data_IF_154542089791
#
_entry.id   IF_154542089791
#
_cell.length_a   1.000
_cell.length_b   1.000
_cell.length_c   1.000
_cell.angle_alpha   90.00
_cell.angle_beta   90.00
_cell.angle_gamma   90.00
#
_symmetry.space_group_name_H-M   'P 1'
#
loop_
_entity.id
_entity.type
_entity.pdbx_description
1 polymer ?
#
# COMPACT_ATOMS: atom_id res chain seq x y z
N UNK A 1 10.93 -7.36 -17.14
CA UNK A 1 9.77 -7.29 -16.04
C UNK A 1 8.66 -7.43 -16.36
N UNK A 2 7.81 -8.31 -15.34
CA UNK A 2 6.45 -8.34 -15.71
C UNK A 2 5.69 -7.06 -15.52
N UNK A 3 5.12 -6.40 -16.44
CA UNK A 3 4.56 -4.73 -15.60
C UNK A 3 3.41 -4.88 -14.76
N UNK A 4 3.11 -3.95 -13.95
CA UNK A 4 2.25 -3.99 -13.09
C UNK A 4 1.42 -4.36 -13.07
N UNK A 5 0.49 -4.57 -12.89
CA UNK A 5 -1.67 -4.36 -13.15
C UNK A 5 -2.00 -3.19 -12.61
N UNK A 6 -3.18 -2.71 -13.56
CA UNK A 6 -4.05 -1.74 -13.10
C UNK A 6 -4.18 -1.48 -11.49
N UNK A 7 -4.68 -2.43 -10.95
CA UNK A 7 -5.11 -2.46 -9.44
C UNK A 7 -3.44 -1.89 -8.59
N UNK A 8 -2.51 -2.96 -8.96
CA UNK A 8 -1.23 -2.77 -7.69
C UNK A 8 -0.65 -1.18 -8.22
N UNK A 9 -1.27 -0.55 -9.28
CA UNK A 9 -0.80 1.00 -9.81
C UNK A 9 -1.43 1.52 -8.91
N UNK A 10 -2.73 1.28 -9.00
CA UNK A 10 -3.61 2.24 -7.92
C UNK A 10 -3.12 2.42 -6.12
N UNK A 11 -2.75 1.14 -6.10
CA UNK A 11 -2.60 0.80 -4.23
C UNK A 11 -1.38 1.67 -4.12
N UNK A 12 -0.76 1.36 -5.16
CA UNK A 12 1.13 2.32 -4.86
C UNK A 12 0.62 3.55 -4.85
N UNK A 13 0.08 4.04 -6.15
CA UNK A 13 -0.32 5.23 -6.26
C UNK A 13 -0.87 6.22 -4.44
N UNK A 14 -2.07 5.37 -4.17
CA UNK A 14 -2.77 5.33 -2.84
C UNK A 14 -1.48 5.83 -2.01
N UNK A 15 -0.59 4.56 -1.30
CA UNK A 15 0.43 4.61 -0.66
C UNK A 15 1.05 6.06 -0.83
N UNK A 16 1.75 6.52 -2.01
CA UNK A 16 2.59 7.58 -2.08
C UNK A 16 2.13 8.73 -2.11
N UNK A 17 0.69 8.73 -1.96
CA UNK A 17 -0.35 9.96 -2.25
C UNK A 17 -0.53 10.14 -0.92
N UNK A 18 -0.82 9.32 0.32
CA UNK A 18 -0.84 9.24 1.86
C UNK A 18 0.80 9.79 2.41
N UNK A 19 1.61 8.50 2.04
CA UNK A 19 3.04 9.21 2.10
C UNK A 19 3.18 11.18 2.15
N UNK A 20 2.92 11.65 0.75
CA UNK A 20 3.12 12.70 0.08
C UNK A 20 2.15 13.81 1.15
N UNK A 21 1.19 13.05 1.62
CA UNK A 21 0.48 13.96 2.49
C UNK A 21 0.73 13.85 4.01
N UNK A 22 1.62 12.94 4.44
CA UNK A 22 2.48 12.80 5.87
C UNK A 22 1.15 12.05 6.68
N UNK A 23 0.56 11.02 6.12
CA UNK A 23 -0.62 10.32 6.39
C UNK A 23 -0.51 8.62 6.61
N UNK A 24 1.04 8.29 6.09
CA UNK A 24 1.41 7.20 5.98
C UNK A 24 1.81 6.28 7.44
N UNK A 25 0.94 5.63 7.80
CA UNK A 25 1.07 4.94 9.01
C UNK A 25 2.25 3.46 8.46
N UNK A 26 3.12 2.78 9.68
CA UNK A 26 3.38 2.11 9.86
C UNK A 26 2.08 1.11 10.68
N UNK A 27 2.00 -0.40 10.45
CA UNK A 27 1.45 -1.45 11.31
C UNK A 27 0.66 -1.10 12.57
N UNK A 28 2.35 -0.34 13.33
CA UNK A 28 1.93 -0.12 15.31
C UNK A 28 1.66 1.81 14.81
N UNK A 29 0.89 2.06 14.02
CA UNK A 29 0.12 3.75 14.17
C UNK A 29 1.59 4.57 13.99
N UNK A 30 2.42 4.15 13.72
CA UNK A 30 3.61 5.55 13.52
C UNK A 30 3.92 6.05 12.40
N UNK A 31 4.10 7.14 11.92
CA UNK A 31 4.11 7.68 10.73
C UNK A 31 5.61 7.45 10.04
N UNK A 32 4.86 7.26 8.99
CA UNK A 32 6.13 6.79 7.92
C UNK A 32 6.90 8.22 7.45
N UNK A 33 8.26 8.32 7.92
CA UNK A 33 9.36 9.53 7.74
C UNK A 33 10.17 9.09 6.44
N UNK A 34 10.53 7.93 6.08
CA UNK A 34 11.18 8.04 4.84
C UNK A 34 10.88 7.36 3.68
N UNK A 35 11.46 7.99 2.35
CA UNK A 35 10.56 7.76 1.50
C UNK A 35 10.69 5.97 0.78
N UNK A 36 11.99 5.90 1.15
CA UNK A 36 12.16 3.98 0.94
C UNK A 36 11.51 3.34 1.53
N UNK A 37 11.05 3.65 3.01
CA UNK A 37 9.98 2.93 3.62
C UNK A 37 8.26 2.57 2.75
N UNK A 38 8.12 4.15 2.88
CA UNK A 38 6.71 4.17 1.43
C UNK A 38 6.94 3.17 1.03
N UNK A 39 8.10 3.74 0.12
CA UNK A 39 7.81 2.22 -0.96
C UNK A 39 7.88 1.04 -1.13
N UNK A 40 8.91 0.75 0.36
CA UNK A 40 8.55 -0.86 0.22
C UNK A 40 7.13 -1.05 0.75
N UNK A 41 6.73 -0.40 1.55
CA UNK A 41 5.36 -0.30 2.08
C UNK A 41 3.71 -0.54 0.71
N UNK A 42 4.46 0.25 -0.58
CA UNK A 42 3.77 0.30 -1.31
C UNK A 42 3.76 -0.90 -1.94
N UNK A 43 5.13 -1.76 -2.54
CA UNK A 43 5.57 -2.81 -3.26
C UNK A 43 4.49 -4.35 -2.31
N UNK A 44 4.84 -3.88 -0.95
CA UNK A 44 4.50 -4.90 -0.11
C UNK A 44 2.47 -4.79 -0.46
N UNK A 45 1.83 -3.96 -0.26
CA UNK A 45 0.22 -3.62 -0.26
C UNK A 45 -0.20 -3.73 -1.60
N UNK A 46 1.22 -3.64 -2.47
CA UNK A 46 0.55 -3.71 -4.28
C UNK A 46 0.80 -5.53 -4.29
N UNK A 47 1.15 -6.59 -3.28
CA UNK A 47 1.45 -7.66 -4.28
C UNK A 47 2.86 -7.77 -5.49
N UNK A 48 3.37 -6.58 -5.03
CA UNK A 48 4.40 -6.82 -6.30
C UNK A 48 5.84 -6.40 -5.78
N UNK A 49 6.07 -7.01 -4.13
CA UNK A 49 7.69 -7.02 -3.18
C UNK A 49 8.63 -8.54 -4.31
N UNK A 50 9.45 -8.08 -4.21
CA UNK A 50 10.72 -9.23 -5.12
C UNK A 50 10.60 -9.95 -4.06
N UNK A 51 10.84 -9.65 -2.98
CA UNK A 51 11.11 -10.11 -1.73
C UNK A 51 10.17 -11.62 -1.00
N UNK A 52 8.63 -11.14 -1.78
CA UNK A 52 7.79 -12.26 -1.41
C UNK A 52 7.55 -13.33 -2.52
N UNK A 53 7.25 -14.48 -2.06
CA UNK A 53 6.73 -14.98 -2.85
C UNK A 53 5.18 -14.47 -3.44
N UNK A 54 5.00 -15.31 -5.18
CA UNK A 54 3.96 -15.16 -5.41
C UNK A 54 2.40 -15.63 -4.84
N UNK A 55 2.49 -15.87 -3.94
CA UNK A 55 1.53 -16.48 -3.40
C UNK A 55 0.87 -15.46 -1.99
N UNK A 56 2.40 -15.14 -1.38
CA UNK A 56 2.45 -14.13 -0.29
C UNK A 56 1.34 -12.57 -0.74
N UNK A 57 2.20 -12.29 -2.17
CA UNK A 57 2.22 -11.39 -3.12
C UNK A 57 0.14 -11.19 -3.73
N UNK A 58 -0.25 -12.42 -4.02
CA UNK A 58 -1.24 -12.13 -4.53
C UNK A 58 -2.37 -12.22 -2.90
N UNK A 59 -1.65 -12.88 -1.47
CA UNK A 59 -2.75 -12.64 -0.26
C UNK A 59 -2.57 -10.98 -0.10
N UNK A 60 -1.43 -10.44 0.01
CA UNK A 60 -1.19 -9.00 0.42
C UNK A 60 -2.06 -8.40 -0.33
N UNK A 61 -2.04 -7.91 -1.74
CA UNK A 61 -2.68 -7.53 -2.76
C UNK A 61 -4.30 -7.74 -2.21
N UNK A 62 -4.92 -8.61 -1.99
CA UNK A 62 -6.19 -9.02 -1.69
C UNK A 62 -6.65 -8.64 -0.44
N UNK A 63 -5.94 -8.63 0.40
CA UNK A 63 -5.75 -7.99 2.02
C UNK A 63 -6.16 -6.59 1.85
N UNK A 64 -5.00 -5.88 1.25
CA UNK A 64 -5.18 -4.62 0.88
C UNK A 64 -6.25 -3.84 0.10
N UNK A 65 -6.90 -4.93 -0.66
CA UNK A 65 -8.09 -4.57 -1.58
C UNK A 65 -9.53 -4.65 -0.58
N UNK A 66 -9.27 -5.19 0.04
CA UNK A 66 -9.97 -5.78 1.12
C UNK A 66 -10.70 -4.61 2.37
N UNK A 67 -9.42 -3.99 2.54
CA UNK A 67 -9.12 -2.50 3.38
C UNK A 67 -9.55 -1.03 2.39
N UNK A 68 -9.33 -1.68 1.31
CA UNK A 68 -9.73 -0.31 0.84
C UNK A 68 -11.12 -0.21 0.62
N UNK A 69 -11.81 -1.29 0.07
CA UNK A 69 -13.37 -1.50 -0.23
C UNK A 69 -13.82 -0.92 1.00
N UNK A 70 -13.52 -1.35 2.31
CA UNK A 70 -14.20 -1.37 3.30
C UNK A 70 -13.93 0.24 4.40
N UNK A 71 -13.28 1.24 3.36
CA UNK A 71 -12.97 2.79 4.13
C UNK A 71 -11.65 2.38 5.36
N UNK A 72 -10.65 1.41 5.27
CA UNK A 72 -10.29 1.50 6.74
C UNK A 72 -8.58 1.90 6.23
N UNK A 73 -8.48 2.60 5.14
CA UNK A 73 -7.13 3.24 4.75
C UNK A 73 -6.86 4.84 5.24
N UNK A 74 -5.81 5.24 5.55
CA UNK A 74 -6.06 6.57 6.06
C UNK A 74 -6.38 7.72 5.64
N UNK A 75 -6.33 7.45 3.86
CA UNK A 75 -6.78 8.60 2.98
C UNK A 75 -8.43 8.69 3.53
N UNK A 76 -8.97 7.25 3.22
CA UNK A 76 -10.17 7.41 3.16
C UNK A 76 -11.15 7.81 4.84
N UNK A 77 -10.71 7.20 5.57
CA UNK A 77 -11.06 8.12 6.67
C UNK A 77 -11.10 9.32 6.89
N UNK A 78 -10.55 10.53 6.18
CA UNK A 78 -10.13 11.53 6.73
C UNK A 78 -11.05 12.50 5.35
N UNK A 79 -11.24 11.79 4.39
CA UNK A 79 -11.89 12.38 3.20
C UNK A 79 -13.32 12.31 3.62
N UNK A 80 -13.75 11.24 4.87
CA UNK A 80 -15.11 11.21 5.04
C UNK A 80 -15.38 11.85 6.26
#
# INVERSE_FOLDING_TARGET
MAQQKPAQKKTMQRVMHEYKHGELKTSRGTKVKSPKQAVAIGLHEAGASKYESKEQNKKNLARTKRREHAGKTSRQRKEG
#
